data_IF_754075002301
#
_entry.id   IF_754075002301
#
_cell.length_a   1.000
_cell.length_b   1.000
_cell.length_c   1.000
_cell.angle_alpha   90.00
_cell.angle_beta   90.00
_cell.angle_gamma   90.00
#
_symmetry.space_group_name_H-M   'P 1'
#
loop_
_entity.id
_entity.type
_entity.pdbx_description
1 polymer ?
#
# COMPACT_ATOMS: atom_id res chain seq x y z
N UNK A 1 -3.18 18.37 3.48
CA UNK A 1 -3.06 16.68 4.21
C UNK A 1 -3.72 16.65 4.91
N UNK A 2 -4.66 15.50 4.57
CA UNK A 2 -5.85 15.19 5.59
C UNK A 2 -5.41 13.53 6.31
N UNK A 3 -5.62 13.76 7.52
CA UNK A 3 -5.09 12.34 8.09
C UNK A 3 -6.54 11.41 8.46
N UNK A 4 -6.48 10.33 8.07
CA UNK A 4 -7.59 9.15 8.66
C UNK A 4 -7.04 8.40 10.23
N UNK A 5 -8.21 7.99 11.17
CA UNK A 5 -7.74 7.60 12.20
C UNK A 5 -7.98 5.92 11.83
N UNK A 6 -7.34 5.35 10.31
CA UNK A 6 -6.62 4.14 10.27
C UNK A 6 -5.92 3.66 9.65
N UNK A 7 -5.14 2.51 8.70
CA UNK A 7 -4.26 2.54 8.26
C UNK A 7 -4.82 2.16 6.41
N UNK A 8 -3.65 2.11 5.60
CA UNK A 8 -4.05 2.01 4.07
C UNK A 8 -5.05 2.48 4.09
N UNK A 9 -5.01 3.89 3.81
CA UNK A 9 -5.88 4.88 3.11
C UNK A 9 -5.65 4.50 1.11
N UNK A 10 -6.54 4.32 1.08
CA UNK A 10 -6.62 4.28 -0.82
C UNK A 10 -8.39 4.97 -1.52
N UNK A 11 -8.21 6.08 -2.42
CA UNK A 11 -9.25 6.55 -2.84
C UNK A 11 -9.46 5.87 -4.59
N UNK A 12 -11.05 6.28 -4.51
CA UNK A 12 -11.12 5.61 -5.54
C UNK A 12 -10.41 6.54 -7.00
N UNK A 13 -10.69 5.92 -8.44
CA UNK A 13 -9.90 6.92 -9.72
C UNK A 13 -10.99 8.03 -9.91
N UNK A 14 -11.43 8.80 -9.42
CA UNK A 14 -12.27 10.03 -9.57
C UNK A 14 -12.19 10.68 -8.09
N UNK A 15 -11.85 10.18 -7.12
CA UNK A 15 -11.14 10.79 -5.80
C UNK A 15 -12.53 11.10 -5.12
N UNK A 16 -13.81 10.82 -5.23
CA UNK A 16 -14.89 10.77 -4.62
C UNK A 16 -15.09 9.97 -3.32
N UNK A 17 -14.22 8.68 -3.03
CA UNK A 17 -14.22 7.99 -2.39
C UNK A 17 -12.95 7.58 -1.58
N UNK A 18 -13.27 7.60 -0.35
CA UNK A 18 -11.58 7.04 0.55
C UNK A 18 -12.22 5.70 1.36
N UNK A 19 -11.47 4.62 1.12
CA UNK A 19 -11.48 2.97 2.06
C UNK A 19 -10.37 3.17 2.72
N UNK A 20 -10.17 2.48 3.89
CA UNK A 20 -9.17 2.37 4.89
C UNK A 20 -9.67 1.42 6.11
N UNK A 21 -8.64 0.77 6.06
CA UNK A 21 -9.09 -0.16 7.45
C UNK A 21 -8.39 0.53 9.32
N UNK A 22 -9.69 -0.52 10.11
CA UNK A 22 -9.00 0.16 11.11
C UNK A 22 -8.05 -0.15 11.91
N UNK A 23 -7.58 -0.22 13.11
CA UNK A 23 -5.90 -0.38 13.59
C UNK A 23 -6.33 -1.63 14.51
N UNK A 24 -7.46 -2.45 14.50
CA UNK A 24 -7.36 -4.33 14.74
C UNK A 24 -7.25 -4.62 13.06
N UNK A 25 -6.99 -4.51 12.60
CA UNK A 25 -6.95 -5.02 11.11
C UNK A 25 -8.16 -6.07 10.84
N UNK A 26 -9.31 -5.70 11.05
CA UNK A 26 -10.75 -6.15 11.24
C UNK A 26 -11.57 -5.80 10.13
N UNK A 27 -11.85 -4.30 10.02
CA UNK A 27 -12.69 -4.16 9.21
C UNK A 27 -12.51 -2.96 8.83
N UNK A 28 -12.68 -2.96 7.24
CA UNK A 28 -13.01 -2.13 5.60
C UNK A 28 -13.93 -0.83 5.97
N UNK A 29 -13.46 0.13 5.97
CA UNK A 29 -14.14 1.29 5.97
C UNK A 29 -14.32 2.16 4.91
N UNK A 30 -15.60 3.12 4.84
CA UNK A 30 -15.96 3.77 3.05
C UNK A 30 -16.11 5.21 4.16
N UNK A 31 -15.84 5.88 3.45
CA UNK A 31 -15.66 7.74 3.33
C UNK A 31 -16.09 7.64 2.52
N UNK A 32 -17.41 8.68 1.71
CA UNK A 32 -17.61 9.15 1.08
C UNK A 32 -19.29 9.96 0.76
N UNK A 33 -19.82 10.54 -0.13
CA UNK A 33 -20.58 11.68 0.22
C UNK A 33 -22.41 11.03 1.33
N UNK A 34 -22.23 9.46 1.59
CA UNK A 34 -23.03 8.86 2.32
C UNK A 34 -22.65 9.09 3.67
N UNK A 35 -21.32 9.48 4.29
CA UNK A 35 -20.66 9.43 5.06
C UNK A 35 -19.87 7.88 5.28
N UNK A 36 -19.30 8.18 6.81
CA UNK A 36 -18.56 6.76 7.09
C UNK A 36 -18.98 5.95 7.43
N UNK A 37 -18.74 4.45 6.83
CA UNK A 37 -19.58 3.45 6.96
C UNK A 37 -18.31 2.09 6.74
N UNK A 38 -18.43 0.89 7.56
CA UNK A 38 -18.13 0.02 7.51
C UNK A 38 -19.03 -0.76 5.69
N UNK A 39 -17.74 -1.35 5.32
CA UNK A 39 -18.23 -2.23 3.90
C UNK A 39 -17.56 -3.32 4.24
N UNK A 40 -16.87 -4.08 4.70
CA UNK A 40 -17.03 -5.52 5.36
C UNK A 40 -15.77 -5.68 6.79
N UNK A 41 -16.70 -6.46 7.18
CA UNK A 41 -15.78 -7.01 8.45
C UNK A 41 -15.27 -8.19 8.94
N UNK A 42 -14.59 -8.68 9.43
CA UNK A 42 -13.98 -10.71 9.47
C UNK A 42 -14.43 -10.41 11.30
N UNK A 43 -14.38 -11.50 11.08
CA UNK A 43 -14.72 -12.16 12.60
C UNK A 43 -13.49 -11.71 13.63
N UNK A 44 -12.42 -12.63 13.20
CA UNK A 44 -11.10 -11.69 13.92
C UNK A 44 -10.25 -10.82 13.58
N UNK A 45 -9.80 -10.32 14.41
CA UNK A 45 -8.55 -9.26 14.56
C UNK A 45 -7.77 -9.72 13.72
N UNK A 46 -6.42 -8.84 13.01
CA UNK A 46 -5.21 -9.45 11.97
C UNK A 46 -5.46 -10.02 11.15
N UNK A 47 -6.92 -9.57 10.43
CA UNK A 47 -7.13 -10.92 8.81
C UNK A 47 -7.65 -9.81 7.84
N UNK A 48 -8.07 -9.03 7.73
CA UNK A 48 -8.04 -7.66 6.70
C UNK A 48 -6.82 -6.41 6.53
N UNK A 49 -6.12 -6.26 5.63
CA UNK A 49 -5.58 -4.95 5.18
C UNK A 49 -5.22 -4.81 3.82
N UNK A 50 -4.63 -3.87 3.42
CA UNK A 50 -3.96 -3.21 2.46
C UNK A 50 -5.18 -3.04 1.63
N UNK A 51 -6.26 -1.70 1.71
CA UNK A 51 -7.29 -2.34 0.00
C UNK A 51 -6.99 -1.28 -0.42
N UNK A 52 -7.49 -1.60 -1.88
CA UNK A 52 -7.05 -1.13 -2.48
C UNK A 52 -8.29 -0.62 -3.94
N UNK A 53 -8.37 0.30 -4.35
CA UNK A 53 -9.68 0.70 -5.00
C UNK A 53 -8.92 0.07 -6.27
N UNK A 54 -10.37 -0.37 -7.63
CA UNK A 54 -9.84 -0.46 -8.86
C UNK A 54 -9.81 0.91 -9.72
N UNK A 55 -8.76 1.24 -9.68
CA UNK A 55 -8.90 2.86 -10.46
C UNK A 55 -9.76 2.59 -11.94
N UNK A 56 -10.13 1.49 -12.51
CA UNK A 56 -11.15 2.46 -13.29
C UNK A 56 -12.64 2.91 -12.29
N UNK A 57 -13.02 4.25 -13.46
CA UNK A 57 -13.88 4.62 -12.66
C UNK A 57 -15.16 3.89 -12.88
N UNK A 58 -15.48 3.15 -13.55
CA UNK A 58 -16.49 2.59 -13.57
C UNK A 58 -16.75 1.38 -12.86
N UNK A 59 -15.70 1.25 -12.31
CA UNK A 59 -15.88 -0.75 -10.96
C UNK A 59 -15.86 0.28 -9.58
N UNK A 60 -16.76 -0.12 -9.38
CA UNK A 60 -17.14 0.30 -7.67
C UNK A 60 -16.24 -1.52 -7.20
N UNK A 61 -15.06 -1.60 -6.90
CA UNK A 61 -14.43 -2.71 -6.15
C UNK A 61 -13.33 -2.50 -5.50
N UNK A 62 -12.85 -2.92 -4.22
CA UNK A 62 -12.18 -3.10 -3.49
C UNK A 62 -11.43 -4.07 -3.57
N UNK A 63 -9.73 -4.56 -3.92
CA UNK A 63 -8.71 -5.30 -3.13
C UNK A 63 -8.46 -5.29 -2.37
N UNK A 64 -7.99 -6.22 -1.16
CA UNK A 64 -7.89 -6.70 0.25
C UNK A 64 -7.08 -7.52 0.38
N UNK A 65 -5.72 -7.31 1.36
CA UNK A 65 -5.26 -8.88 1.61
C UNK A 65 -6.34 -9.13 2.75
N UNK A 66 -6.68 -10.47 2.79
CA UNK A 66 -6.74 -11.77 3.86
C UNK A 66 -6.21 -12.53 4.54
N UNK A 67 -6.05 -12.67 5.76
CA UNK A 67 -4.89 -13.38 6.70
C UNK A 67 -3.89 -12.33 7.57
N UNK A 68 -3.54 -12.60 8.48
CA UNK A 68 -2.22 -12.38 9.33
C UNK A 68 -1.53 -11.17 8.69
N UNK A 69 -1.46 -10.11 9.48
CA UNK A 69 -0.57 -8.96 8.83
C UNK A 69 0.95 -9.44 9.32
N UNK A 70 1.88 -8.89 8.33
CA UNK A 70 2.97 -9.03 8.62
C UNK A 70 4.30 -9.95 8.98
N UNK A 71 3.02 -11.03 8.86
CA UNK A 71 3.80 -12.93 8.95
C UNK A 71 4.30 -13.15 8.04
N UNK A 72 5.37 -13.17 7.59
CA UNK A 72 5.88 -13.80 6.10
C UNK A 72 5.45 -15.32 6.09
N UNK A 73 5.59 -16.37 7.16
CA UNK A 73 5.24 -17.34 7.28
C UNK A 73 3.56 -17.56 7.13
N UNK A 74 2.97 -17.04 6.94
CA UNK A 74 1.59 -16.83 6.96
C UNK A 74 1.22 -16.93 5.89
N UNK A 75 -0.07 -17.88 5.50
CA UNK A 75 -0.62 -17.60 3.96
C UNK A 75 -1.78 -16.17 4.04
N UNK A 76 -1.42 -15.52 3.36
CA UNK A 76 -2.19 -14.51 2.87
C UNK A 76 -2.98 -14.33 1.44
N UNK A 77 -4.18 -13.82 1.28
CA UNK A 77 -4.91 -14.06 0.24
C UNK A 77 -5.33 -13.28 -0.55
N UNK A 78 -5.44 -12.56 -1.63
CA UNK A 78 -6.34 -11.33 -2.19
C UNK A 78 -7.73 -11.55 -2.27
N UNK A 79 -8.53 -10.64 -1.82
CA UNK A 79 -10.02 -10.79 -2.28
C UNK A 79 -10.38 -9.49 -2.87
N UNK A 80 -11.65 -9.86 -3.93
CA UNK A 80 -12.54 -8.55 -4.14
C UNK A 80 -13.39 -8.32 -3.24
N UNK A 81 -14.05 -7.27 -2.80
CA UNK A 81 -15.10 -6.55 -2.35
C UNK A 81 -16.28 -5.90 -3.26
N UNK A 82 -16.71 -6.65 -4.39
CA UNK A 82 -17.34 -5.83 -5.19
C UNK A 82 -19.19 -4.98 -4.52
N UNK A 83 -19.21 -3.98 -5.10
CA UNK A 83 -20.45 -3.09 -4.94
C UNK A 83 -20.41 -2.59 -3.56
N UNK A 84 -19.19 -2.32 -3.80
CA UNK A 84 -18.87 -1.62 -2.09
C UNK A 84 -19.43 -0.49 -1.44
N UNK A 85 -19.77 0.80 -2.57
CA UNK A 85 -20.78 1.40 -2.42
C UNK A 85 -21.94 1.26 -2.03
N UNK A 86 -22.52 0.06 -2.18
CA UNK A 86 -24.07 -0.12 -2.23
C UNK A 86 -24.01 -1.71 -0.78
N UNK A 87 -22.90 -1.18 -0.27
CA UNK A 87 -22.85 -2.20 1.05
C UNK A 87 -23.31 -3.80 1.34
N UNK A 88 -22.46 -4.64 0.10
CA UNK A 88 -22.93 -5.40 -0.23
C UNK A 88 -21.96 -6.50 0.10
N UNK A 89 -22.32 -6.68 1.07
CA UNK A 89 -20.99 -7.68 2.55
C UNK A 89 -20.98 -9.21 1.90
N UNK A 90 -20.09 -9.02 0.46
CA UNK A 90 -20.32 -9.99 0.07
C UNK A 90 -18.00 -9.86 -0.35
N UNK A 91 -17.34 -11.58 -0.22
CA UNK A 91 -16.23 -11.08 -1.48
C UNK A 91 -15.88 -12.54 -2.09
N UNK A 92 -14.81 -11.89 -2.86
CA UNK A 92 -14.59 -13.04 -3.89
C UNK A 92 -12.92 -13.15 -3.63
N UNK A 93 -12.58 -14.26 -3.82
CA UNK A 93 -10.94 -14.92 -3.00
C UNK A 93 -10.58 -15.03 -4.75
N UNK A 94 -9.08 -14.23 -4.67
CA UNK A 94 -8.93 -14.21 -6.15
C UNK A 94 -7.49 -14.97 -6.57
N UNK A 95 -6.55 -14.84 -5.49
CA UNK A 95 -5.30 -15.80 -5.32
C UNK A 95 -5.65 -17.14 -4.40
N UNK A 96 -5.20 -17.98 -4.77
CA UNK A 96 -4.90 -19.37 -4.21
C UNK A 96 -3.58 -20.29 -4.06
N UNK A 97 -3.89 -21.02 -2.93
CA UNK A 97 -2.46 -22.34 -2.66
C UNK A 97 -1.94 -21.21 -1.27
N UNK A 98 -0.95 -21.74 -0.52
CA UNK A 98 -0.33 -21.52 0.54
C UNK A 98 1.09 -20.32 0.14
N UNK A 99 0.82 -19.46 0.06
CA UNK A 99 1.80 -18.20 0.19
C UNK A 99 1.23 -17.16 0.55
N UNK A 100 2.34 -15.77 0.75
CA UNK A 100 1.79 -14.78 1.08
C UNK A 100 1.61 -13.30 0.23
N UNK A 101 0.16 -13.52 -0.53
CA UNK A 101 0.05 -12.51 -1.59
C UNK A 101 -0.23 -11.64 -1.32
N UNK A 102 0.18 -10.25 -1.38
CA UNK A 102 -0.19 -9.09 -0.81
C UNK A 102 0.30 -8.06 -1.33
N UNK A 103 -0.58 -6.88 -0.97
CA UNK A 103 0.16 -5.19 -1.19
C UNK A 103 -0.37 -5.29 -2.77
N UNK A 104 -1.70 -5.32 -3.12
CA UNK A 104 -1.69 -5.61 -4.63
C UNK A 104 -2.04 -4.14 -4.97
N UNK A 105 -1.88 -3.62 -6.53
CA UNK A 105 -2.74 -2.76 -6.89
C UNK A 105 -2.86 -2.81 -8.68
N UNK A 106 -3.92 -1.58 -8.83
CA UNK A 106 -4.31 -2.44 -10.25
C UNK A 106 -4.01 -1.28 -11.24
N UNK A 107 -4.09 -2.32 -12.47
CA UNK A 107 -4.01 -0.97 -13.54
C UNK A 107 -5.04 0.38 -13.69
N UNK A 108 -4.60 1.49 -14.51
CA UNK A 108 -5.85 1.76 -15.15
C UNK A 108 -7.03 1.67 -15.20
N UNK A 109 -6.93 0.57 -16.59
CA UNK A 109 -8.25 0.14 -16.50
C UNK A 109 -8.81 -0.86 -15.70
N UNK A 110 -8.21 -1.42 -14.60
CA UNK A 110 -9.22 -1.99 -13.76
C UNK A 110 -9.20 -3.13 -14.11
N UNK A 111 -8.53 -4.11 -15.19
CA UNK A 111 -8.25 -5.55 -15.86
C UNK A 111 -7.09 -6.43 -14.99
N UNK A 112 -6.60 -5.76 -14.32
CA UNK A 112 -5.35 -6.44 -14.15
C UNK A 112 -5.10 -5.95 -12.87
N UNK A 113 -4.02 -6.94 -11.69
CA UNK A 113 -4.06 -6.51 -10.19
C UNK A 113 -2.23 -6.85 -10.67
N UNK A 114 -1.14 -6.42 -10.11
CA UNK A 114 0.41 -6.28 -9.53
C UNK A 114 0.32 -6.70 -8.09
N UNK A 115 0.67 -7.65 -7.73
CA UNK A 115 0.74 -7.92 -5.96
C UNK A 115 2.50 -8.69 -5.83
N UNK A 116 2.73 -8.53 -4.59
CA UNK A 116 3.54 -9.21 -3.98
C UNK A 116 3.22 -10.60 -3.85
N UNK A 117 4.12 -11.74 -3.73
CA UNK A 117 3.98 -12.68 -3.49
C UNK A 117 4.85 -13.67 -3.23
N UNK A 118 4.96 -14.55 -2.38
CA UNK A 118 6.57 -15.54 -1.43
C UNK A 118 6.65 -16.64 -2.68
N UNK A 119 5.24 -17.21 -3.63
CA UNK A 119 5.57 -17.75 -4.66
C UNK A 119 6.83 -17.87 -5.21
N UNK A 120 7.24 -18.62 -5.40
CA UNK A 120 9.12 -19.18 -6.01
C UNK A 120 9.96 -18.46 -5.19
N UNK A 121 9.78 -18.51 -3.74
CA UNK A 121 10.54 -17.65 -2.78
C UNK A 121 11.56 -18.87 -2.39
N UNK A 122 11.33 -19.90 -2.50
CA UNK A 122 12.44 -21.19 -2.25
C UNK A 122 11.94 -21.12 -0.52
N UNK A 123 12.88 -22.28 0.32
CA UNK A 123 12.86 -22.02 1.98
C UNK A 123 12.64 -20.83 2.87
N UNK A 124 13.37 -19.29 2.04
CA UNK A 124 13.52 -18.16 2.47
C UNK A 124 12.24 -17.36 2.71
N UNK A 125 11.61 -17.84 1.60
CA UNK A 125 10.29 -17.14 1.30
C UNK A 125 10.13 -15.51 0.77
N UNK A 126 10.86 -15.03 -0.32
CA UNK A 126 11.70 -14.63 -0.68
C UNK A 126 10.55 -14.16 -1.34
N UNK A 127 10.03 -12.49 -1.92
CA UNK A 127 8.93 -12.17 -2.11
C UNK A 127 9.22 -11.10 -3.21
N UNK A 128 8.39 -11.79 -3.99
CA UNK A 128 8.75 -11.00 -5.53
C UNK A 128 7.52 -10.47 -6.09
N UNK A 129 7.53 -9.91 -7.15
CA UNK A 129 5.98 -9.08 -7.58
C UNK A 129 5.64 -10.14 -9.03
N UNK A 130 3.98 -9.93 -9.14
CA UNK A 130 3.76 -10.98 -9.87
C UNK A 130 2.33 -10.30 -10.65
N UNK A 131 2.10 -10.54 -11.60
CA UNK A 131 1.29 -9.87 -12.27
C UNK A 131 -0.17 -10.69 -12.38
N UNK A 132 -1.01 -10.42 -11.94
CA UNK A 132 -2.54 -11.21 -12.26
C UNK A 132 -3.22 -10.46 -13.43
N UNK A 133 -3.68 -10.88 -14.69
CA UNK A 133 -4.67 -10.69 -15.48
C UNK A 133 -5.70 -10.64 -15.74
N UNK A 134 -6.29 -11.46 -14.97
CA UNK A 134 -7.79 -11.22 -14.74
C UNK A 134 -8.30 -10.83 -13.70
N UNK A 135 -8.67 -10.00 -12.59
CA UNK A 135 -9.24 -9.61 -11.94
C UNK A 135 -10.82 -9.79 -11.28
N UNK A 136 -11.57 -10.78 -12.23
CA UNK A 136 -12.92 -11.05 -12.63
C UNK A 136 -12.78 -12.36 -11.08
N UNK A 137 -12.20 -13.06 -12.36
CA UNK A 137 -12.11 -14.47 -11.50
C UNK A 137 -10.50 -14.84 -10.84
N UNK A 138 -9.51 -14.14 -11.05
CA UNK A 138 -8.08 -14.17 -10.28
C UNK A 138 -7.91 -15.92 -10.91
N UNK A 139 -7.40 -16.27 -10.07
CA UNK A 139 -6.52 -17.84 -10.20
C UNK A 139 -7.87 -19.18 -10.19
N UNK A 140 -9.06 -18.56 -10.44
CA UNK A 140 -9.68 -19.58 -10.45
C UNK A 140 -10.85 -19.59 -12.02
N UNK A 141 -10.42 -18.96 -12.64
CA UNK A 141 -10.54 -18.61 -14.09
C UNK A 141 -9.69 -18.89 -14.56
N UNK A 142 -9.42 -18.49 -16.21
CA UNK A 142 -8.66 -18.87 -17.28
C UNK A 142 -7.38 -17.61 -17.27
N UNK A 143 -7.18 -16.82 -16.24
CA UNK A 143 -6.18 -15.57 -16.21
C UNK A 143 -5.52 -16.37 -15.56
N UNK A 144 -3.97 -15.63 -16.55
CA UNK A 144 -2.88 -16.49 -15.92
C UNK A 144 -2.05 -15.49 -14.88
N UNK A 145 -1.57 -16.02 -13.86
CA UNK A 145 0.12 -15.07 -12.82
C UNK A 145 1.15 -15.21 -13.79
N UNK A 146 1.80 -14.20 -14.11
CA UNK A 146 3.32 -14.10 -14.76
C UNK A 146 3.87 -13.49 -13.41
N UNK A 147 5.51 -14.25 -12.77
CA UNK A 147 6.69 -13.62 -12.72
C UNK A 147 6.89 -12.28 -12.87
N UNK A 148 6.86 -11.06 -12.47
CA UNK A 148 7.83 -9.72 -12.43
C UNK A 148 8.56 -9.72 -12.13
N UNK A 149 9.57 -10.06 -11.10
CA UNK A 149 10.63 -9.87 -10.26
C UNK A 149 10.90 -11.13 -9.86
N UNK A 150 12.20 -11.23 -10.01
CA UNK A 150 13.21 -12.30 -9.74
C UNK A 150 14.36 -12.48 -8.79
N UNK A 151 14.11 -12.25 -7.70
CA UNK A 151 15.40 -12.69 -7.28
C UNK A 151 15.85 -12.69 -5.19
N UNK A 152 16.33 -12.70 -4.54
CA UNK A 152 16.67 -13.89 -3.01
C UNK A 152 16.24 -11.99 -2.52
N UNK A 153 15.50 -11.34 -2.89
CA UNK A 153 15.42 -9.97 -1.80
C UNK A 153 13.86 -9.99 -1.71
N UNK A 154 13.29 -8.88 -1.47
CA UNK A 154 12.07 -8.37 -0.60
C UNK A 154 11.43 -7.67 -1.56
N UNK A 155 10.86 -7.59 -2.34
CA UNK A 155 9.62 -6.57 -3.17
C UNK A 155 8.70 -6.41 -3.10
N UNK A 156 8.01 -5.02 -2.34
CA UNK A 156 6.83 -4.77 -2.24
C UNK A 156 6.38 -3.58 -2.18
N UNK A 157 4.88 -3.15 -1.31
CA UNK A 157 4.09 -1.89 -1.72
C UNK A 157 4.49 -1.56 -3.09
N UNK A 158 3.77 -2.53 -4.01
CA UNK A 158 4.13 -1.96 -5.56
C UNK A 158 2.64 -1.06 -5.84
N UNK A 159 2.74 -0.28 -6.70
CA UNK A 159 1.72 -0.13 -7.23
C UNK A 159 2.17 0.67 -9.12
N UNK A 160 0.80 0.58 -9.41
CA UNK A 160 1.15 1.14 -11.21
C UNK A 160 0.46 2.47 -11.59
N UNK A 161 1.58 2.90 -12.60
CA UNK A 161 1.27 4.19 -13.07
C UNK A 161 -0.13 4.16 -13.61
N UNK A 162 -0.43 5.58 -13.33
CA UNK A 162 -2.03 5.85 -14.13
C UNK A 162 -1.54 6.19 -15.97
N UNK A 163 -0.33 5.54 -15.87
CA UNK A 163 -0.34 5.44 -17.85
C UNK A 163 -0.58 4.21 -18.02
N UNK A 164 -0.27 2.89 -17.00
CA UNK A 164 -0.27 1.86 -17.08
C UNK A 164 1.05 0.79 -17.50
N UNK A 165 1.77 1.70 -17.53
CA UNK A 165 3.10 1.22 -18.65
C UNK A 165 4.49 0.92 -17.60
N UNK A 166 4.28 0.89 -16.05
CA UNK A 166 5.18 1.12 -15.12
C UNK A 166 4.82 0.99 -14.10
N UNK A 167 5.49 -0.20 -13.25
CA UNK A 167 5.18 -0.57 -11.80
C UNK A 167 6.20 0.32 -10.94
N UNK A 168 5.69 1.28 -10.23
CA UNK A 168 6.62 1.12 -9.06
C UNK A 168 6.68 0.59 -7.81
N UNK A 169 7.66 0.55 -6.68
CA UNK A 169 7.95 -0.43 -5.46
C UNK A 169 8.77 -0.01 -4.76
N UNK A 170 8.72 -0.37 -3.64
CA UNK A 170 10.00 -0.50 -2.76
C UNK A 170 10.81 -2.49 -2.99
N UNK A 171 12.12 -2.38 -2.81
CA UNK A 171 12.99 -3.52 -2.78
C UNK A 171 14.09 -3.78 -2.31
N UNK A 172 14.32 -4.56 -1.21
CA UNK A 172 15.80 -4.66 -0.70
C UNK A 172 16.99 -4.99 -1.38
N UNK A 173 16.74 -5.30 -2.57
CA UNK A 173 17.82 -5.82 -3.68
C UNK A 173 19.15 -5.71 -3.52
N UNK A 174 19.24 -3.76 -3.49
CA UNK A 174 20.64 -3.25 -3.07
C UNK A 174 21.17 -3.48 -1.33
N UNK A 175 20.43 -3.67 -0.85
CA UNK A 175 20.83 -3.74 0.82
C UNK A 175 22.29 -4.28 0.89
N UNK A 176 23.37 -3.58 1.88
CA UNK A 176 24.46 -4.25 2.04
C UNK A 176 24.72 -5.69 2.44
N UNK A 177 25.55 -6.40 2.00
CA UNK A 177 26.46 -7.69 2.62
C UNK A 177 26.15 -7.75 4.17
N UNK A 178 26.55 -6.50 5.06
CA UNK A 178 26.27 -6.68 6.53
C UNK A 178 25.21 -6.10 6.77
N UNK A 179 23.50 -6.11 6.01
CA UNK A 179 22.41 -6.01 6.28
C UNK A 179 22.28 -7.15 7.43
N UNK A 180 21.76 -6.89 8.59
CA UNK A 180 21.24 -8.18 9.27
C UNK A 180 20.30 -9.57 8.42
N UNK A 181 19.73 -10.60 8.34
CA UNK A 181 18.54 -11.02 7.88
C UNK A 181 17.15 -10.82 8.09
N UNK A 182 17.14 -10.15 9.68
CA UNK A 182 15.83 -9.55 10.00
C UNK A 182 16.07 -8.79 11.32
N UNK A 183 15.34 -7.90 11.32
CA UNK A 183 15.06 -6.78 12.53
C UNK A 183 13.76 -7.31 13.38
N UNK A 184 14.02 -7.80 14.77
CA UNK A 184 12.81 -8.22 15.40
C UNK A 184 11.84 -9.37 14.30
N UNK A 185 12.23 -10.17 14.17
CA UNK A 185 11.80 -11.47 13.14
C UNK A 185 10.80 -10.33 12.15
N UNK A 186 11.21 -9.23 11.62
CA UNK A 186 10.32 -8.38 10.27
C UNK A 186 11.91 -8.47 9.59
N UNK A 187 11.28 -7.96 8.63
CA UNK A 187 12.70 -7.65 7.61
C UNK A 187 13.51 -6.25 7.85
N UNK A 188 14.74 -6.63 7.74
CA UNK A 188 15.64 -5.41 8.20
C UNK A 188 15.77 -4.21 8.10
N UNK A 189 14.83 -3.88 6.52
CA UNK A 189 14.92 -2.69 6.27
C UNK A 189 15.86 -2.79 4.81
N UNK A 190 16.54 -1.88 4.59
CA UNK A 190 17.92 -0.90 3.52
C UNK A 190 16.26 -1.28 2.15
N UNK A 191 15.13 -0.66 2.30
CA UNK A 191 14.68 -0.38 1.07
C UNK A 191 14.96 0.69 -0.40
N UNK A 192 15.02 0.42 -1.16
CA UNK A 192 15.66 1.41 -2.44
C UNK A 192 13.91 1.45 -3.08
N UNK A 193 13.30 2.28 -3.77
CA UNK A 193 12.34 2.13 -4.54
C UNK A 193 12.82 2.20 -5.79
N UNK A 194 12.26 1.52 -6.82
CA UNK A 194 12.47 1.28 -8.34
C UNK A 194 11.35 1.15 -9.43
N UNK A 195 11.81 1.04 -10.16
CA UNK A 195 10.33 1.14 -11.55
C UNK A 195 10.60 0.31 -12.28
N UNK A 196 9.46 -0.53 -12.47
CA UNK A 196 9.70 -1.97 -13.26
C UNK A 196 8.60 -1.74 -14.62
N UNK A 197 9.10 -1.96 -15.70
CA UNK A 197 8.51 -1.99 -17.17
C UNK A 197 7.30 -3.09 -16.82
N UNK A 198 5.78 -2.95 -16.57
CA UNK A 198 4.85 -3.94 -17.17
C UNK A 198 4.46 -4.80 -18.12
N UNK A 199 5.37 -4.57 -19.05
CA UNK A 199 5.51 -5.94 -20.63
C UNK A 199 6.66 -5.86 -20.67
N UNK A 200 7.80 -5.33 -19.90
CA UNK A 200 9.22 -5.88 -19.94
C UNK A 200 9.89 -5.91 -18.90
N UNK A 201 10.01 -7.34 -18.13
CA UNK A 201 9.93 -7.11 -16.37
C UNK A 201 12.00 -6.84 -16.65
N UNK A 202 12.76 -7.12 -18.06
CA UNK A 202 14.25 -6.76 -18.05
C UNK A 202 14.30 -5.63 -17.53
N UNK A 203 13.54 -5.04 -17.64
CA UNK A 203 13.69 -2.93 -17.72
C UNK A 203 13.14 -2.72 -16.59
N UNK A 204 14.44 -2.46 -15.50
CA UNK A 204 14.56 -1.97 -14.06
C UNK A 204 15.46 -1.01 -14.09
N UNK A 205 14.68 -0.08 -13.00
CA UNK A 205 15.32 1.69 -12.67
C UNK A 205 15.42 1.70 -11.29
N UNK A 206 16.38 1.89 -10.32
CA UNK A 206 16.15 2.60 -9.55
C UNK A 206 16.09 3.91 -9.29
N UNK A 207 15.26 4.23 -8.65
CA UNK A 207 14.34 5.87 -8.56
C UNK A 207 15.56 6.48 -7.11
N UNK A 208 15.29 6.02 -6.38
CA UNK A 208 15.72 6.36 -5.12
C UNK A 208 16.30 5.22 -4.21
N UNK A 209 17.50 5.19 -3.63
CA UNK A 209 18.27 4.64 -2.87
C UNK A 209 17.71 5.07 -1.20
N UNK A 210 17.54 4.18 0.07
CA UNK A 210 18.16 4.79 1.14
C UNK A 210 19.60 4.89 1.48
N UNK A 211 20.48 5.35 2.26
CA UNK A 211 21.56 5.72 2.19
C UNK A 211 22.66 4.50 2.51
N UNK A 212 24.00 4.36 2.03
CA UNK A 212 24.81 3.14 2.49
C UNK A 212 24.76 3.01 3.97
N UNK A 213 24.82 3.93 4.92
CA UNK A 213 24.85 4.12 6.33
C UNK A 213 23.75 4.48 6.94
N UNK A 214 22.20 4.81 6.45
CA UNK A 214 21.52 4.93 6.94
C UNK A 214 20.08 3.58 6.51
N UNK A 215 20.20 2.87 7.41
CA UNK A 215 19.09 1.28 7.29
C UNK A 215 17.52 1.49 6.75
N UNK A 216 17.27 1.74 5.81
CA UNK A 216 16.19 1.22 5.32
C UNK A 216 14.86 1.84 5.22
N UNK A 217 14.71 3.72 4.82
CA UNK A 217 13.31 3.89 5.30
C UNK A 217 12.81 4.35 4.12
N UNK A 218 13.39 4.57 2.78
CA UNK A 218 12.63 5.33 1.34
C UNK A 218 11.45 3.60 0.80
N UNK A 219 10.40 3.59 1.02
CA UNK A 219 8.94 2.87 1.21
C UNK A 219 8.23 3.81 0.92
N UNK A 220 6.77 2.25 0.85
CA UNK A 220 5.59 3.07 0.25
C UNK A 220 5.15 3.91 -0.86
N UNK A 221 5.91 3.58 -1.73
CA UNK A 221 6.09 4.59 -3.19
C UNK A 221 4.43 4.87 -3.61
N UNK A 222 4.04 5.78 -4.12
CA UNK A 222 2.92 6.28 -4.99
C UNK A 222 3.21 7.69 -5.98
N UNK A 223 2.49 7.19 -7.59
CA UNK A 223 2.85 8.08 -8.07
C UNK A 223 1.69 8.91 -7.90
N UNK A 224 2.38 10.37 -8.29
CA UNK A 224 1.81 11.40 -8.38
C UNK A 224 0.14 10.58 -9.36
N UNK A 225 -1.04 11.78 -9.58
CA UNK A 225 -1.77 11.53 -10.68
C UNK A 225 -1.32 11.35 -11.99
N UNK A 226 -0.78 12.55 -12.60
CA UNK A 226 -0.08 12.90 -13.66
C UNK A 226 1.02 11.92 -13.84
N UNK A 227 1.42 10.98 -12.89
CA UNK A 227 2.69 10.33 -13.32
C UNK A 227 4.33 10.67 -13.03
N UNK A 228 4.18 12.39 -12.94
CA UNK A 228 5.70 12.81 -13.29
C UNK A 228 6.28 12.85 -11.98
N UNK A 229 5.77 12.16 -10.71
CA UNK A 229 6.26 12.42 -9.41
C UNK A 229 6.03 11.13 -8.51
N UNK A 230 6.90 10.65 -7.82
CA UNK A 230 6.40 9.78 -6.75
C UNK A 230 6.77 10.52 -5.57
N UNK A 231 5.62 10.17 -4.39
CA UNK A 231 6.07 10.27 -3.37
C UNK A 231 6.08 9.00 -2.55
N UNK A 232 7.02 9.32 -1.38
CA UNK A 232 7.73 8.40 -0.67
C UNK A 232 7.57 8.15 0.83
N UNK A 233 7.70 7.76 1.56
CA UNK A 233 7.86 7.76 3.07
C UNK A 233 9.64 7.66 3.46
N UNK A 234 9.93 8.37 4.18
CA UNK A 234 11.45 8.01 4.45
C UNK A 234 11.91 9.01 5.53
N UNK A 235 13.19 8.55 6.39
CA UNK A 235 13.92 9.68 7.80
C UNK A 235 15.01 9.80 6.84
N UNK A 236 14.94 10.41 5.48
CA UNK A 236 15.95 10.88 4.61
C UNK A 236 16.33 12.42 5.83
N UNK A 237 15.49 13.09 6.30
CA UNK A 237 16.05 14.34 7.04
C UNK A 237 15.63 14.05 8.87
N UNK A 238 16.45 12.46 9.27
CA UNK A 238 16.43 12.18 10.26
C UNK A 238 15.04 12.35 11.32
N UNK A 239 15.08 11.47 12.30
CA UNK A 239 13.50 11.81 12.76
C UNK A 239 13.26 12.62 14.15
N UNK A 240 12.81 13.14 13.98
CA UNK A 240 12.89 14.50 15.34
C UNK A 240 12.72 13.88 16.46
N UNK A 241 13.51 13.71 17.46
CA UNK A 241 13.65 13.24 18.97
C UNK A 241 12.59 13.60 19.80
N UNK A 242 11.24 13.07 20.04
CA UNK A 242 10.31 13.41 20.92
C UNK A 242 9.38 12.03 21.45
N UNK A 243 9.33 12.44 22.71
CA UNK A 243 8.64 11.12 23.27
C UNK A 243 7.63 10.06 22.33
N UNK A 244 8.13 8.59 22.24
CA UNK A 244 7.07 7.38 21.63
C UNK A 244 5.95 7.73 22.37
N UNK A 245 4.99 8.25 21.55
CA UNK A 245 3.22 8.27 21.90
C UNK A 245 3.00 7.39 21.03
N UNK A 246 3.75 6.18 20.54
CA UNK A 246 2.71 5.13 20.03
C UNK A 246 1.66 4.34 21.10
N UNK A 247 0.63 4.54 20.27
CA UNK A 247 -0.22 3.40 21.13
C UNK A 247 0.01 1.93 20.24
N UNK A 248 0.66 1.43 21.09
CA UNK A 248 1.17 0.26 21.36
C UNK A 248 0.03 -0.80 20.04
N UNK A 249 -0.09 -0.80 18.99
CA UNK A 249 -0.95 -1.62 17.88
C UNK A 249 0.05 -2.64 17.97
N UNK A 250 -1.22 -4.05 18.21
CA UNK A 250 -0.20 -5.67 17.46
C UNK A 250 0.94 -5.18 16.24
N UNK A 251 0.39 -4.41 15.29
CA UNK A 251 0.64 -4.56 13.97
C UNK A 251 1.20 -3.08 13.35
N UNK A 252 2.30 -1.84 14.21
CA UNK A 252 2.90 -0.40 13.46
C UNK A 252 3.03 -0.85 12.11
N UNK A 253 2.09 -0.27 11.10
CA UNK A 253 2.13 -0.06 9.27
C UNK A 253 3.69 0.60 8.86
N UNK A 254 4.30 0.31 9.81
CA UNK A 254 6.14 0.65 9.41
C UNK A 254 6.00 1.72 9.04
N UNK A 255 5.82 3.05 10.13
CA UNK A 255 5.79 4.73 9.62
C UNK A 255 7.66 4.43 9.98
N UNK A 256 7.51 5.77 8.59
CA UNK A 256 9.16 5.78 8.13
C UNK A 256 9.77 7.56 8.31
N UNK A 257 8.97 8.16 9.18
CA UNK A 257 9.80 9.67 8.92
C UNK A 257 8.41 10.52 8.55
N UNK A 258 9.22 10.81 7.54
CA UNK A 258 8.39 12.08 6.85
C UNK A 258 7.88 11.69 5.14
N UNK A 259 7.16 12.19 4.61
CA UNK A 259 6.77 12.11 3.19
C UNK A 259 7.72 13.28 2.82
N UNK A 260 8.16 12.49 1.63
CA UNK A 260 8.51 13.49 0.64
C UNK A 260 8.38 13.07 -1.42
N UNK A 261 8.61 13.98 -1.91
CA UNK A 261 8.08 13.54 -3.47
C UNK A 261 9.53 13.49 -4.64
N UNK A 262 9.67 12.73 -4.74
CA UNK A 262 10.71 12.71 -6.28
C UNK A 262 9.85 12.89 -7.37
N UNK A 263 10.52 13.76 -8.30
CA UNK A 263 10.32 13.92 -9.41
C UNK A 263 10.69 12.98 -10.75
N UNK A 264 10.09 12.95 -11.57
CA UNK A 264 10.64 11.58 -12.72
C UNK A 264 9.97 12.05 -13.93
N UNK A 265 10.69 11.79 -14.95
CA UNK A 265 11.13 12.04 -16.15
C UNK A 265 10.01 11.04 -16.89
N UNK A 266 8.71 11.02 -16.99
CA UNK A 266 7.93 9.70 -17.50
C UNK A 266 8.16 9.56 -19.00
N UNK A 267 8.85 10.10 -19.77
CA UNK A 267 8.88 10.48 -21.23
C UNK A 267 10.67 9.37 -21.78
N UNK A 268 11.30 9.91 -20.53
CA UNK A 268 13.12 9.00 -20.34
C UNK A 268 13.03 8.30 -18.66
N UNK A 269 12.68 7.15 -19.39
CA UNK A 269 12.96 6.43 -17.22
C UNK A 269 14.84 6.29 -17.32
N UNK A 270 15.35 6.39 -18.21
CA UNK A 270 17.39 6.21 -17.50
C UNK A 270 17.56 7.79 -16.87
N UNK A 271 16.78 8.91 -17.22
CA UNK A 271 16.87 9.86 -16.03
C UNK A 271 16.19 9.45 -15.01
N UNK A 272 15.66 9.03 -14.29
CA UNK A 272 14.67 8.53 -12.81
C UNK A 272 16.41 7.82 -12.48
N UNK A 273 17.18 7.60 -12.94
CA UNK A 273 17.95 6.50 -12.11
C UNK A 273 18.94 7.25 -10.86
N UNK A 274 19.09 7.24 -9.67
CA UNK A 274 19.41 6.96 -8.66
C UNK A 274 19.47 8.59 -8.04
N UNK A 275 18.19 8.99 -8.53
CA UNK A 275 17.53 10.85 -8.52
C UNK A 275 18.20 10.77 -7.08
N UNK A 276 19.07 12.01 -6.72
CA UNK A 276 19.60 12.63 -5.51
C UNK A 276 18.64 14.17 -5.28
N UNK A 277 17.32 14.29 -5.84
CA UNK A 277 17.17 15.82 -5.91
C UNK A 277 15.52 15.57 -4.99
N UNK A 278 15.32 15.95 -4.08
CA UNK A 278 13.67 15.13 -3.70
C UNK A 278 13.54 16.27 -2.55
N UNK A 279 12.00 16.59 -2.41
CA UNK A 279 11.42 17.73 -1.60
C UNK A 279 10.78 17.21 -0.75
N UNK A 280 11.34 17.61 0.70
CA UNK A 280 10.34 17.36 2.05
C UNK A 280 8.63 17.82 1.89
N UNK A 281 7.93 17.07 2.27
CA UNK A 281 6.25 17.21 2.30
C UNK A 281 6.28 17.65 3.52
N UNK A 282 6.47 16.62 4.26
CA UNK A 282 6.00 16.40 5.72
C UNK A 282 7.13 17.20 6.87
N UNK A 283 6.57 17.98 8.06
CA UNK A 283 8.19 18.31 9.05
C UNK A 283 6.97 17.85 10.45
N UNK A 284 7.11 17.13 10.81
CA UNK A 284 6.25 16.82 12.30
C UNK A 284 7.25 16.12 13.14
N UNK A 285 6.27 16.43 14.48
CA UNK A 285 6.08 15.67 15.65
C UNK A 285 5.90 14.17 15.49
N UNK A 286 5.04 13.72 14.84
CA UNK A 286 4.79 12.50 14.22
C UNK A 286 4.85 11.95 13.11
N UNK A 287 5.36 10.38 12.88
CA UNK A 287 6.15 9.77 11.60
C UNK A 287 4.62 9.65 10.71
N UNK A 288 4.91 9.66 9.88
CA UNK A 288 3.87 9.13 8.57
C UNK A 288 3.84 8.16 8.21
N UNK A 289 3.05 7.03 7.70
CA UNK A 289 2.92 6.08 7.55
C UNK A 289 2.58 5.54 6.03
N UNK A 290 1.91 4.86 5.09
CA UNK A 290 1.63 4.63 3.83
C UNK A 290 1.01 5.40 3.48
N UNK A 291 1.52 6.87 2.56
CA UNK A 291 0.56 7.56 2.27
C UNK A 291 -0.40 7.00 0.88
N UNK A 292 -1.12 8.06 0.31
CA UNK A 292 -1.81 7.94 -1.02
C UNK A 292 -2.19 9.44 -1.55
N UNK A 293 -2.29 9.36 -3.13
CA UNK A 293 -2.12 10.91 -3.87
C UNK A 293 -3.47 10.77 -4.61
N UNK A 294 -4.35 11.77 -4.17
CA UNK A 294 -5.46 12.21 -5.13
C UNK A 294 -5.44 13.78 -5.62
N UNK A 295 -6.10 14.21 -6.80
CA UNK A 295 -5.86 15.66 -7.26
C UNK A 295 -7.52 15.92 -6.58
N UNK A 296 -8.26 15.27 -6.17
CA UNK A 296 -9.36 16.38 -5.60
C UNK A 296 -8.99 16.25 -3.96
N UNK A 297 -9.21 17.65 -4.05
CA UNK A 297 -9.51 18.07 -2.74
C UNK A 297 -10.34 18.32 -2.02
N UNK A 298 -10.78 17.55 -0.69
CA UNK A 298 -11.93 17.99 0.23
C UNK A 298 -11.79 19.40 0.59
N UNK A 299 -13.29 19.69 0.19
CA UNK A 299 -13.60 21.38 0.24
C UNK A 299 -13.70 21.66 1.76
N UNK A 300 -13.24 21.25 2.72
CA UNK A 300 -13.03 21.93 4.14
C UNK A 300 -12.22 20.50 4.62
N UNK A 301 -11.14 20.62 4.86
CA UNK A 301 -10.05 19.96 5.68
C UNK A 301 -10.07 19.53 6.89
N UNK A 302 -11.20 19.95 7.69
CA UNK A 302 -11.71 19.72 9.09
C UNK A 302 -13.21 18.83 9.40
N UNK A 303 -13.47 18.93 7.95
CA UNK A 303 -15.22 18.20 7.98
C UNK A 303 -15.06 16.26 8.53
N UNK A 304 -15.62 16.63 9.33
CA UNK A 304 -16.10 15.38 10.09
C UNK A 304 -16.87 14.65 9.36
N UNK A 305 -16.07 13.40 8.72
CA UNK A 305 -17.75 12.91 7.98
C UNK A 305 -18.50 12.61 9.16
N UNK A 306 -19.83 12.73 8.65
CA UNK A 306 -20.83 12.12 9.71
C UNK A 306 -21.09 10.04 9.46
N UNK A 307 -20.99 9.66 11.09
CA UNK A 307 -20.57 8.79 11.58
C UNK A 307 -22.09 8.01 10.79
N UNK A 308 -22.35 6.67 10.10
CA UNK A 308 -23.47 6.01 10.22
C UNK A 308 -23.36 4.88 10.96
N UNK A 309 -23.50 5.12 12.54
CA UNK A 309 -23.85 3.97 13.82
C UNK A 309 -25.46 3.50 13.46
N UNK A 310 -25.29 1.84 12.55
CA UNK A 310 -26.86 1.61 13.30
C UNK A 310 -27.32 1.75 14.83
N UNK A 311 -28.11 1.91 15.05
CA UNK A 311 -28.74 2.56 16.66
C UNK A 311 -28.55 1.54 17.40
N UNK A 312 -27.38 0.84 18.09
CA UNK A 312 -27.74 0.20 19.48
C UNK A 312 -26.59 0.82 20.44
N UNK A 313 -27.32 1.67 21.49
CA UNK A 313 -26.67 1.98 22.46
C UNK A 313 -25.49 1.68 22.95
N UNK A 314 -24.43 2.40 22.85
CA UNK A 314 -23.43 2.32 24.14
C UNK A 314 -22.87 3.75 23.85
N UNK A 315 -22.82 4.39 25.26
CA UNK A 315 -22.26 5.62 25.44
C UNK A 315 -20.94 5.65 25.64
N UNK A 316 -20.43 6.27 24.56
CA UNK A 316 -18.96 6.51 25.18
C UNK A 316 -18.26 7.86 24.94
N UNK A 317 -17.83 8.75 25.76
CA UNK A 317 -17.37 10.20 26.04
C UNK A 317 -16.52 10.29 24.92
N UNK A 318 -16.40 11.11 23.46
CA UNK A 318 -15.28 11.54 23.38
C UNK A 318 -14.10 12.18 23.91
N UNK A 319 -12.95 11.66 24.08
CA UNK A 319 -11.83 11.99 24.86
C UNK A 319 -11.01 13.04 23.26
N UNK A 320 -10.97 13.93 23.06
CA UNK A 320 -10.03 15.12 22.35
C UNK A 320 -8.65 15.15 23.15
N UNK A 321 -7.75 14.26 22.83
CA UNK A 321 -6.24 14.94 23.24
C UNK A 321 -5.64 15.53 22.21
N UNK A 322 -4.97 16.46 22.05
CA UNK A 322 -4.46 17.04 21.05
C UNK A 322 -2.87 16.88 20.18
#
# INVERSE_FOLDING_TARGET
MNKVSGVFPTFSGDGSKVAFVDNEFKAVWLADSQGLRKVYETKDRDSIFSPVWNQDPKKDILYVCMGPSFNARETVYICAIPNVSSCAMHRQQLTRGRFNDAFPSTNPDGTKLVFRSTRGGGGKRHKNLYIMEDTVSGEYGEGKITRLTNGEWTDTHCQWSPAGDWIVFSSTRDKPEHAPESDNGLDPGYFGVYLVKASDPSVVVRVIASGNDLAGHVNHPFFSPDGRSIVVTSDLAAVSVDPISLPLFLHSVRPYGDIFTVDIDADDVEKNKDVKKFNRITHSRYESSTGTWTMFSTDDPNAKWNQHFDEIQYSVTPLCIA
#
